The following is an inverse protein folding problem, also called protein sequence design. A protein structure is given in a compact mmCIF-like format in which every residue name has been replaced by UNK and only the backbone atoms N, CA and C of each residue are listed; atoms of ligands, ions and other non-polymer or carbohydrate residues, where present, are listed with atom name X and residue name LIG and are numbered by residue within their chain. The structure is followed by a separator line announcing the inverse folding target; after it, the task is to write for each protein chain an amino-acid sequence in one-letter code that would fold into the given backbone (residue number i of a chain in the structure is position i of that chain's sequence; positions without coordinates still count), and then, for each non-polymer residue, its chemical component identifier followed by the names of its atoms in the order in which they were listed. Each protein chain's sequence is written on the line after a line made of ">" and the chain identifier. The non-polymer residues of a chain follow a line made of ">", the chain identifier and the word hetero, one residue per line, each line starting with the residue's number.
data_IF_367755903552
#
_entry.id   IF_367755903552
#
_cell.length_a   1.000
_cell.length_b   1.000
_cell.length_c   1.000
_cell.angle_alpha   90.00
_cell.angle_beta   90.00
_cell.angle_gamma   90.00
#
_symmetry.space_group_name_H-M   'P 1'
#
loop_
_entity.id
_entity.type
_entity.pdbx_description
1 polymer ?
#
# COMPACT_ATOMS: atom_id res chain seq x y z
N UNK A 1 -13.82 -15.01 10.59
CA UNK A 1 -13.22 -15.25 8.72
C UNK A 1 -11.90 -15.07 9.00
N UNK A 2 -11.19 -15.81 9.02
CA UNK A 2 -9.75 -15.75 8.91
C UNK A 2 -8.60 -15.37 8.10
N UNK A 3 -7.68 -14.64 8.80
CA UNK A 3 -6.94 -13.45 8.02
C UNK A 3 -6.39 -14.18 6.78
N UNK A 4 -5.78 -15.48 6.83
CA UNK A 4 -5.66 -16.16 5.18
C UNK A 4 -6.48 -15.82 4.50
N UNK A 5 -7.87 -16.60 4.80
CA UNK A 5 -8.85 -16.36 3.94
C UNK A 5 -9.50 -15.02 3.23
N UNK A 6 -9.28 -13.94 3.79
CA UNK A 6 -9.81 -12.50 3.79
C UNK A 6 -8.93 -12.33 3.07
N UNK A 7 -7.22 -12.64 2.88
CA UNK A 7 -6.03 -12.39 1.89
C UNK A 7 -6.15 -12.90 0.47
N UNK A 8 -6.74 -13.55 0.58
CA UNK A 8 -7.33 -14.70 -0.69
C UNK A 8 -8.45 -14.32 -0.95
N UNK A 9 -9.05 -13.52 -0.68
CA UNK A 9 -10.50 -13.46 -1.51
C UNK A 9 -10.52 -12.02 -2.27
N UNK A 10 -11.07 -12.21 -3.49
CA UNK A 10 -11.02 -10.94 -4.39
C UNK A 10 -11.79 -9.13 -3.60
N UNK A 11 -12.57 -9.79 -3.14
CA UNK A 11 -13.37 -8.51 -2.54
C UNK A 11 -12.57 -7.43 -1.65
N UNK A 12 -11.79 -8.42 -0.80
CA UNK A 12 -10.94 -7.39 0.14
C UNK A 12 -9.97 -6.69 -0.77
N UNK A 13 -9.22 -7.07 -1.75
CA UNK A 13 -8.17 -6.18 -2.47
C UNK A 13 -8.87 -5.31 -3.12
N UNK A 14 -9.96 -5.62 -4.20
CA UNK A 14 -11.17 -4.53 -4.64
C UNK A 14 -11.30 -3.59 -3.20
N UNK A 15 -11.99 -3.64 -2.17
CA UNK A 15 -12.35 -2.98 -1.01
C UNK A 15 -11.14 -2.02 -1.03
N UNK A 16 -10.15 -2.55 -0.10
CA UNK A 16 -9.01 -2.25 -0.08
C UNK A 16 -7.85 -0.95 -1.41
N UNK A 17 -8.14 -1.40 -2.69
CA UNK A 17 -7.86 -0.63 -3.82
C UNK A 17 -8.72 0.40 -3.72
N UNK A 18 -9.87 0.33 -3.41
CA UNK A 18 -11.64 1.63 -3.62
C UNK A 18 -11.11 2.49 -2.22
N UNK A 19 -10.39 1.87 -1.46
CA UNK A 19 -10.36 3.03 0.01
C UNK A 19 -9.61 3.39 -0.88
N UNK A 20 -7.98 3.14 -0.91
CA UNK A 20 -6.75 3.80 -1.28
C UNK A 20 -7.16 5.32 -2.30
N UNK A 21 -7.87 4.60 -3.40
CA UNK A 21 -8.39 5.74 -4.41
C UNK A 21 -8.83 6.89 -3.75
N UNK A 22 -10.01 6.30 -2.79
CA UNK A 22 -10.93 7.76 -2.33
C UNK A 22 -10.20 8.63 -1.31
N UNK A 23 -9.15 7.59 -0.88
CA UNK A 23 -8.22 8.35 0.31
C UNK A 23 -7.44 9.68 -0.88
N UNK A 24 -7.15 9.19 -2.02
CA UNK A 24 -6.14 9.87 -2.89
C UNK A 24 -7.44 11.33 -3.54
N UNK A 25 -8.57 10.88 -3.88
CA UNK A 25 -9.08 12.28 -3.94
C UNK A 25 -9.65 12.75 -2.67
N UNK A 26 -9.92 12.27 -1.73
CA UNK A 26 -9.83 13.25 -0.43
C UNK A 26 -8.71 14.13 -0.25
N UNK A 27 -7.60 13.51 0.08
CA UNK A 27 -6.40 14.79 0.19
C UNK A 27 -6.15 15.48 -1.09
N UNK A 28 -6.09 15.17 -1.99
CA UNK A 28 -6.63 16.05 -3.21
C UNK A 28 -7.19 17.36 -3.18
N UNK A 29 -8.93 16.64 -2.49
CA UNK A 29 -9.39 17.77 -2.58
C UNK A 29 -8.98 18.68 -1.27
N UNK A 30 -8.52 17.78 -0.01
CA UNK A 30 -8.48 19.07 1.08
C UNK A 30 -7.16 19.90 0.43
N UNK A 31 -6.25 19.78 -0.16
CA UNK A 31 -5.20 20.12 -0.60
C UNK A 31 -5.24 21.53 -1.97
N UNK A 32 -6.13 21.42 -2.33
CA UNK A 32 -6.51 22.36 -3.15
C UNK A 32 -8.27 23.11 -3.12
N UNK A 33 -8.69 22.88 -1.83
CA UNK A 33 -9.42 23.33 -1.36
C UNK A 33 -10.45 23.13 -1.68
N UNK A 34 -10.95 22.03 -2.76
CA UNK A 34 -12.17 22.03 -4.01
C UNK A 34 -13.27 20.98 -3.09
N UNK A 35 -14.45 21.66 -3.38
CA UNK A 35 -15.56 20.81 -2.54
C UNK A 35 -15.55 19.92 -3.91
N UNK A 36 -16.85 18.54 -3.32
CA UNK A 36 -17.57 17.69 -4.75
C UNK A 36 -17.84 18.21 -6.21
N UNK A 37 -18.39 18.91 -6.43
CA UNK A 37 -19.04 19.43 -7.36
C UNK A 37 -17.29 20.53 -8.35
N UNK A 38 -16.65 20.90 -7.49
CA UNK A 38 -15.61 21.75 -8.38
C UNK A 38 -14.81 20.45 -8.45
N UNK A 39 -14.87 19.25 -7.98
CA UNK A 39 -14.05 18.10 -8.16
C UNK A 39 -14.39 17.43 -9.15
N UNK A 40 -15.82 17.49 -9.70
CA UNK A 40 -16.28 16.64 -11.23
C UNK A 40 -16.35 17.49 -12.29
N UNK A 41 -16.33 18.86 -12.14
CA UNK A 41 -15.99 19.88 -13.21
C UNK A 41 -13.98 19.73 -13.26
N UNK A 42 -13.38 19.54 -12.68
CA UNK A 42 -12.06 19.24 -12.72
C UNK A 42 -11.76 18.11 -13.65
N UNK A 43 -12.42 16.92 -12.95
CA UNK A 43 -12.37 15.65 -13.72
C UNK A 43 -13.08 15.46 -15.36
N UNK A 44 -14.18 16.64 -15.44
CA UNK A 44 -14.75 16.89 -16.93
C UNK A 44 -15.80 15.17 -16.46
N UNK A 45 -16.59 15.07 -15.15
CA UNK A 45 -17.30 14.04 -15.28
C UNK A 45 -18.31 14.40 -14.58
N UNK A 46 -19.94 13.37 -14.00
CA UNK A 46 -20.65 13.86 -13.57
C UNK A 46 -20.51 13.92 -12.14
N UNK A 47 -21.49 14.98 -11.58
CA UNK A 47 -21.73 15.28 -10.19
C UNK A 47 -22.07 13.52 -9.14
N UNK A 48 -22.43 12.92 -9.94
CA UNK A 48 -22.92 11.22 -9.42
C UNK A 48 -22.11 10.64 -9.77
N UNK A 49 -21.24 10.78 -10.57
CA UNK A 49 -19.73 9.69 -10.66
C UNK A 49 -18.47 10.16 -9.61
N UNK A 50 -18.90 11.51 -9.20
CA UNK A 50 -17.66 11.20 -8.00
C UNK A 50 -18.34 11.40 -6.47
N UNK A 51 -19.69 11.33 -6.72
CA UNK A 51 -19.98 11.04 -5.68
C UNK A 51 -20.18 9.22 -5.36
N UNK A 52 -20.28 8.45 -6.32
CA UNK A 52 -19.97 7.12 -6.39
C UNK A 52 -18.69 6.98 -5.99
N UNK A 53 -17.67 7.48 -6.63
CA UNK A 53 -16.04 7.49 -6.40
C UNK A 53 -15.93 7.96 -4.34
N UNK A 54 -16.71 8.64 -4.10
CA UNK A 54 -16.38 9.20 -2.78
C UNK A 54 -17.33 8.60 -1.48
N UNK A 55 -18.16 7.84 -1.84
CA UNK A 55 -19.36 6.84 -1.48
C UNK A 55 -18.93 5.31 -1.30
N UNK A 56 -17.44 5.39 -1.95
CA UNK A 56 -16.82 3.62 -2.24
C UNK A 56 -17.43 2.87 -3.49
N UNK A 57 -18.67 3.48 -3.87
CA UNK A 57 -19.52 2.39 -4.47
C UNK A 57 -18.64 2.26 -6.17
N UNK A 58 -17.79 2.26 -6.06
CA UNK A 58 -17.19 2.37 -7.33
C UNK A 58 -16.05 1.22 -8.01
N UNK A 59 -16.96 0.52 -9.04
CA UNK A 59 -16.55 -0.73 -9.88
C UNK A 59 -16.63 -0.64 -11.13
N UNK A 60 -15.26 0.78 -11.46
CA UNK A 60 -15.45 0.96 -12.49
C UNK A 60 -14.05 -0.19 -13.17
N UNK A 61 -13.48 0.18 -14.68
CA UNK A 61 -12.51 -0.37 -15.03
C UNK A 61 -11.20 0.17 -15.01
N UNK A 62 -10.32 -0.63 -15.11
CA UNK A 62 -8.58 -0.40 -13.67
C UNK A 62 -8.29 0.39 -14.74
N UNK A 63 -8.66 0.45 -16.84
CA UNK A 63 -8.00 1.93 -17.06
C UNK A 63 -8.16 3.53 -16.66
N UNK A 64 -9.65 3.84 -16.10
CA UNK A 64 -10.16 4.58 -15.21
C UNK A 64 -9.46 4.83 -13.73
N UNK A 65 -9.59 3.61 -13.19
CA UNK A 65 -8.82 3.88 -11.82
C UNK A 65 -7.20 4.73 -12.18
N UNK A 66 -6.52 4.05 -13.17
CA UNK A 66 -5.17 4.83 -14.00
C UNK A 66 -5.33 6.36 -14.27
N UNK A 67 -6.48 6.51 -14.78
CA UNK A 67 -6.89 7.62 -15.37
C UNK A 67 -7.02 9.07 -14.18
N UNK A 68 -7.50 8.73 -13.04
CA UNK A 68 -8.09 9.03 -11.81
C UNK A 68 -6.86 9.70 -10.95
N UNK A 69 -5.83 8.59 -11.00
CA UNK A 69 -4.77 8.51 -10.05
C UNK A 69 -3.97 9.29 -10.31
N UNK A 70 -3.94 9.56 -11.96
CA UNK A 70 -2.87 10.63 -12.54
C UNK A 70 -3.39 12.22 -12.14
N UNK A 71 -5.15 12.40 -11.92
CA UNK A 71 -5.66 13.37 -12.43
C UNK A 71 -5.29 14.14 -11.03
N UNK A 72 -5.21 12.96 -9.80
CA UNK A 72 -5.04 13.92 -8.70
C UNK A 72 -3.45 13.97 -8.28
N UNK A 73 -2.95 13.27 -9.23
CA UNK A 73 -0.75 13.76 -9.15
C UNK A 73 -0.80 12.63 -8.61
N UNK A 74 -1.02 11.53 -8.58
CA UNK A 74 -0.18 10.25 -8.38
C UNK A 74 -0.16 9.31 -9.07
N UNK A 75 1.29 8.44 -8.95
CA UNK A 75 1.39 7.37 -9.74
C UNK A 75 0.60 6.20 -8.80
N UNK A 76 0.05 5.11 -9.05
CA UNK A 76 -0.52 3.92 -8.51
C UNK A 76 0.61 2.96 -8.93
N UNK A 77 1.73 2.03 -8.11
CA UNK A 77 2.05 1.46 -7.89
C UNK A 77 1.84 -0.37 -7.68
N UNK A 78 1.63 -1.35 -8.76
CA UNK A 78 0.86 -2.38 -8.40
C UNK A 78 2.22 -3.57 -9.02
N UNK A 79 2.36 -4.28 -7.55
CA UNK A 79 2.87 -5.10 -7.86
C UNK A 79 2.35 -6.98 -7.85
N UNK A 80 2.63 -7.86 -8.43
CA UNK A 80 2.29 -9.04 -8.54
C UNK A 80 3.24 -9.86 -7.72
N UNK A 81 2.45 -10.04 -6.45
CA UNK A 81 3.35 -11.21 -5.22
C UNK A 81 2.41 -12.39 -5.28
N UNK A 82 3.56 -13.73 -5.37
CA UNK A 82 2.60 -15.24 -5.39
C UNK A 82 2.04 -14.66 -3.88
N UNK A 83 0.86 -15.70 -3.74
CA UNK A 83 -0.24 -15.29 -2.81
C UNK A 83 0.38 -16.21 -1.13
N UNK A 84 1.09 -17.17 -1.70
CA UNK A 84 1.72 -17.98 -0.26
C UNK A 84 2.76 -17.05 0.13
N UNK A 85 3.17 -16.45 -0.32
CA UNK A 85 4.14 -15.54 -0.01
C UNK A 85 4.09 -14.06 0.71
N UNK A 86 3.16 -13.41 -0.23
CA UNK A 86 2.36 -12.67 1.17
C UNK A 86 1.51 -13.13 2.12
N UNK A 87 1.01 -13.76 1.90
CA UNK A 87 0.43 -14.46 3.30
C UNK A 87 1.55 -14.58 4.34
N UNK A 88 2.37 -15.32 4.05
CA UNK A 88 3.60 -15.60 4.87
C UNK A 88 4.08 -14.32 5.36
N UNK A 89 4.49 -13.14 4.48
CA UNK A 89 4.53 -11.97 4.97
C UNK A 89 3.89 -10.96 5.83
N UNK A 90 2.77 -11.41 5.20
CA UNK A 90 1.55 -10.63 6.46
C UNK A 90 1.78 -11.23 7.44
N UNK A 91 1.76 -12.46 8.01
CA UNK A 91 1.74 -12.78 9.26
C UNK A 91 2.88 -12.42 9.96
N UNK A 92 4.03 -12.75 9.42
CA UNK A 92 5.43 -12.17 10.01
C UNK A 92 5.59 -10.69 10.33
N UNK A 93 4.99 -9.64 9.29
CA UNK A 93 4.71 -8.65 10.18
C UNK A 93 4.66 -8.43 11.11
N UNK A 94 3.38 -8.84 11.76
CA UNK A 94 3.21 -8.82 13.14
C UNK A 94 4.02 -8.95 14.16
N UNK A 95 5.31 -9.94 13.60
CA UNK A 95 6.41 -9.63 15.03
C UNK A 95 7.03 -8.86 15.48
N UNK A 96 7.33 -7.70 14.02
CA UNK A 96 8.17 -6.58 14.23
C UNK A 96 7.16 -5.41 15.01
N UNK A 97 5.91 -5.50 15.16
CA UNK A 97 5.26 -4.02 15.63
C UNK A 97 5.15 -4.28 17.20
N UNK A 98 6.39 -4.98 18.02
CA UNK A 98 6.37 -5.13 19.04
C UNK A 98 8.13 -4.54 19.60
N UNK A 99 8.67 -4.06 18.47
CA UNK A 99 9.64 -4.22 19.05
C UNK A 99 9.80 -2.97 19.58
N UNK A 100 10.33 -2.46 20.83
CA UNK A 100 10.45 -1.37 21.53
C UNK A 100 11.77 -0.45 21.03
N UNK A 101 11.59 0.19 19.81
CA UNK A 101 12.62 1.17 19.06
C UNK A 101 13.45 1.69 21.18
N UNK A 102 15.00 1.30 20.54
CA UNK A 102 15.89 1.78 21.30
C UNK A 102 15.57 3.02 21.69
N UNK A 103 15.33 3.98 22.90
CA UNK A 103 15.44 5.65 22.54
C UNK A 103 16.05 5.89 21.37
N UNK A 104 15.14 6.72 20.86
CA UNK A 104 15.84 8.00 19.63
C UNK A 104 16.66 8.98 20.47
N UNK A 105 18.05 8.67 20.93
CA UNK A 105 18.66 9.74 20.88
C UNK A 105 18.92 10.36 19.48
N UNK A 106 18.43 11.75 19.36
CA UNK A 106 18.07 12.75 18.34
C UNK A 106 19.79 12.95 18.18
N UNK A 107 20.36 12.20 17.56
CA UNK A 107 21.76 12.44 16.66
C UNK A 107 21.49 13.76 15.62
N UNK A 108 22.10 15.07 16.12
CA UNK A 108 22.33 16.09 15.44
C UNK A 108 23.70 15.75 14.63
N UNK A 109 23.02 15.49 13.33
CA UNK A 109 23.88 15.48 12.21
C UNK A 109 25.20 16.45 12.41
N UNK A 110 26.35 16.34 12.53
CA UNK A 110 27.51 17.18 12.11
C UNK A 110 27.94 17.19 11.22
N UNK A 111 28.00 18.10 10.04
CA UNK A 111 28.42 18.28 8.56
C UNK A 111 30.11 17.88 8.82
N UNK A 112 30.85 17.04 9.49
CA UNK A 112 32.01 16.59 9.47
C UNK A 112 32.51 15.44 9.92
N UNK A 113 32.76 14.71 8.64
CA UNK A 113 33.11 12.97 8.64
C UNK A 113 33.13 12.50 9.23
N UNK A 114 32.06 11.19 9.53
CA UNK A 114 31.84 9.80 10.11
C UNK A 114 31.91 8.98 8.83
N UNK A 115 33.21 8.32 8.87
CA UNK A 115 32.97 7.14 7.97
C UNK A 115 32.49 6.04 8.98
N UNK A 116 31.27 5.90 9.39
CA UNK A 116 31.09 4.49 10.53
C UNK A 116 30.57 3.76 9.18
N UNK A 117 31.60 2.69 9.26
CA UNK A 117 30.74 1.51 8.38
C UNK A 117 29.98 0.72 9.17
N UNK A 118 28.58 0.88 9.34
CA UNK A 118 27.64 0.49 9.70
C UNK A 118 27.62 -1.34 8.72
N UNK A 119 28.07 -2.04 9.92
CA UNK A 119 28.11 -3.34 9.10
C UNK A 119 26.63 -3.89 10.23
N UNK A 120 25.64 -4.00 9.61
CA UNK A 120 24.27 -4.33 10.48
C UNK A 120 24.72 -6.17 10.23
N UNK A 121 25.20 -6.99 11.27
CA UNK A 121 24.65 -7.93 11.71
C UNK A 121 23.31 -7.93 11.92
N UNK A 122 22.30 -7.63 10.85
CA UNK A 122 20.86 -8.22 10.94
C UNK A 122 21.04 -9.90 11.55
N UNK A 123 20.72 -10.47 12.27
CA UNK A 123 20.36 -12.12 12.80
C UNK A 123 19.18 -11.77 11.56
N UNK A 124 19.05 -12.00 10.32
CA UNK A 124 18.34 -12.22 9.39
C UNK A 124 17.40 -13.08 10.10
N UNK A 125 16.60 -13.04 10.84
CA UNK A 125 15.35 -14.32 10.88
C UNK A 125 14.71 -13.13 9.46
N UNK A 126 15.28 -14.25 8.15
CA UNK A 126 14.30 -14.30 7.46
C UNK A 126 13.03 -15.16 7.21
N UNK A 127 11.78 -14.95 6.94
CA UNK A 127 11.01 -15.59 7.21
C UNK A 127 11.47 -17.06 6.79
N UNK A 128 11.27 -18.16 6.90
CA UNK A 128 11.18 -19.60 6.87
C UNK A 128 11.31 -19.66 5.16
N UNK A 129 12.09 -19.70 4.40
CA UNK A 129 11.89 -19.91 3.02
C UNK A 129 11.65 -21.48 2.79
N UNK A 130 10.47 -21.74 2.50
CA UNK A 130 10.50 -23.26 2.76
C UNK A 130 11.73 -23.68 1.31
N UNK A 131 12.54 -24.40 1.58
CA UNK A 131 13.37 -24.79 0.51
C UNK A 131 12.85 -26.18 0.15
N UNK A 132 12.08 -26.66 1.12
CA UNK A 132 11.70 -28.22 -0.14
C UNK A 132 11.84 -27.78 -1.14
N UNK A 133 13.22 -28.88 -1.80
CA UNK A 133 13.50 -29.04 -3.10
C UNK A 133 12.49 -29.78 -3.58
N UNK A 134 11.74 -29.90 -4.78
CA UNK A 134 10.86 -30.87 -4.87
C UNK A 134 11.33 -32.47 -5.26
N UNK A 135 11.16 -33.44 -4.32
CA UNK A 135 11.84 -34.33 -4.37
C UNK A 135 11.66 -35.24 -5.54
N UNK A 136 12.80 -35.29 -6.44
CA UNK A 136 12.90 -36.18 -7.59
C UNK A 136 11.38 -36.39 -8.55
N UNK A 137 11.95 -35.34 -9.29
CA UNK A 137 11.49 -35.84 -10.82
C UNK A 137 12.46 -36.57 -11.65
N UNK A 138 11.75 -38.04 -11.22
CA UNK A 138 12.64 -39.13 -12.06
C UNK A 138 11.78 -39.78 -13.44
#
# INVERSE_FOLDING_TARGET
>A
MDRKEVLKSPEYWTAKTQIELYNQAESFMKETGRNKTQLAEYLGVSKGYVSQLLNGDYDHRLSKFFELSLAFGVIPQIDFIPVGKYVSDDACSKQFKNIALPNANFVEWNDGEIHVSYSMKSNEIMCPVNTDTPKNAA
#
